data_IF_158489751025
#
_entry.id   IF_158489751025
#
_cell.length_a   1.000
_cell.length_b   1.000
_cell.length_c   1.000
_cell.angle_alpha   90.00
_cell.angle_beta   90.00
_cell.angle_gamma   90.00
#
_symmetry.space_group_name_H-M   'P 1'
#
loop_
_entity.id
_entity.type
_entity.pdbx_description
1 polymer ?
#
# COMPACT_ATOMS: atom_id res chain seq x y z
N UNK A 1 5.39 -3.10 -22.55
CA UNK A 1 5.37 -2.72 -21.05
C UNK A 1 4.04 -3.57 -20.71
N UNK A 2 4.13 -4.61 -19.61
CA UNK A 2 2.98 -5.00 -19.14
C UNK A 2 1.41 -4.21 -18.55
N UNK A 3 0.67 -4.27 -19.46
CA UNK A 3 -0.78 -3.22 -18.96
C UNK A 3 -0.91 -3.21 -17.79
N UNK A 4 -0.86 -2.16 -17.20
CA UNK A 4 -1.79 -1.85 -15.78
C UNK A 4 -2.89 -2.42 -16.04
N UNK A 5 -3.08 -3.48 -15.51
CA UNK A 5 -4.34 -4.39 -15.44
C UNK A 5 -5.24 -3.62 -14.00
N UNK A 6 -5.91 -2.84 -14.31
CA UNK A 6 -7.01 -2.53 -13.40
C UNK A 6 -6.87 -3.50 -12.32
N UNK A 7 -6.41 -3.04 -11.00
CA UNK A 7 -6.63 -3.24 -9.65
C UNK A 7 -7.45 -4.59 -9.76
N UNK A 8 -6.81 -5.82 -9.08
CA UNK A 8 -7.01 -6.91 -9.33
C UNK A 8 -8.57 -6.72 -8.09
N UNK A 9 -9.67 -6.97 -8.71
CA UNK A 9 -10.95 -6.90 -8.04
C UNK A 9 -11.41 -5.34 -7.98
N UNK A 10 -11.61 -4.51 -8.86
CA UNK A 10 -12.28 -3.04 -9.35
C UNK A 10 -13.13 -3.81 -10.20
N UNK A 11 -14.38 -3.35 -10.13
CA UNK A 11 -15.47 -3.37 -10.89
C UNK A 11 -15.20 -3.39 -12.21
N UNK A 12 -15.61 -3.89 -13.28
CA UNK A 12 -15.49 -3.09 -14.66
C UNK A 12 -16.73 -2.57 -15.23
N UNK A 13 -18.01 -2.84 -14.50
CA UNK A 13 -19.07 -2.19 -14.84
C UNK A 13 -19.34 -0.43 -13.96
N UNK A 14 -19.68 0.34 -14.54
CA UNK A 14 -19.78 1.41 -14.26
C UNK A 14 -20.46 1.40 -13.06
N UNK A 15 -21.32 1.51 -12.79
CA UNK A 15 -22.98 1.34 -11.75
C UNK A 15 -22.08 0.32 -10.92
N UNK A 16 -21.50 -0.62 -10.70
CA UNK A 16 -21.01 -1.45 -9.63
C UNK A 16 -19.54 -0.80 -9.21
N UNK A 17 -18.90 0.06 -9.97
CA UNK A 17 -17.28 0.94 -9.76
C UNK A 17 -18.69 2.28 -8.91
N UNK A 18 -19.47 2.77 -9.57
CA UNK A 18 -19.91 4.02 -8.30
C UNK A 18 -20.49 3.44 -6.76
N UNK A 19 -20.74 2.40 -6.97
CA UNK A 19 -21.30 1.91 -5.22
C UNK A 19 -20.30 1.13 -5.03
N UNK A 20 -19.10 0.77 -5.33
CA UNK A 20 -18.06 0.67 -4.85
C UNK A 20 -17.22 1.83 -3.86
N UNK A 21 -17.21 2.96 -5.22
CA UNK A 21 -16.46 4.27 -4.54
C UNK A 21 -17.50 4.56 -3.78
N UNK A 22 -18.30 4.69 -3.77
CA UNK A 22 -19.41 4.97 -2.71
C UNK A 22 -18.82 4.49 -1.07
N UNK A 23 -19.38 2.85 -1.07
CA UNK A 23 -18.51 2.64 -0.38
C UNK A 23 -17.80 2.08 0.30
N UNK A 24 -16.81 2.41 -0.43
CA UNK A 24 -15.06 2.86 0.29
C UNK A 24 -14.95 4.34 1.40
N UNK A 25 -15.62 5.15 0.57
CA UNK A 25 -15.81 6.75 0.36
C UNK A 25 -16.65 6.66 1.53
N UNK A 26 -17.71 5.87 2.15
CA UNK A 26 -18.62 6.07 3.23
C UNK A 26 -18.66 5.02 4.00
N UNK A 27 -17.99 4.12 4.21
CA UNK A 27 -17.33 3.56 5.41
C UNK A 27 -16.89 4.24 6.36
N UNK A 28 -17.77 4.36 7.48
CA UNK A 28 -17.94 5.34 8.69
C UNK A 28 -15.99 5.43 9.44
N UNK A 29 -15.32 5.88 8.85
CA UNK A 29 -14.12 5.87 9.23
C UNK A 29 -13.92 7.43 9.93
N UNK A 30 -13.85 7.56 10.98
CA UNK A 30 -13.28 8.78 11.66
C UNK A 30 -12.40 9.81 11.57
N UNK A 31 -13.01 11.06 10.30
CA UNK A 31 -12.12 11.71 9.95
C UNK A 31 -11.02 12.55 10.55
N UNK A 32 -11.08 12.27 12.08
CA UNK A 32 -10.20 12.56 12.86
C UNK A 32 -8.98 11.90 12.58
N UNK A 33 -9.68 10.84 13.27
CA UNK A 33 -8.46 9.59 13.20
C UNK A 33 -7.75 9.30 11.66
N UNK A 34 -8.49 9.45 11.03
CA UNK A 34 -7.68 9.23 9.69
C UNK A 34 -6.49 10.30 9.55
N UNK A 35 -7.15 11.70 9.75
CA UNK A 35 -6.32 12.91 9.73
C UNK A 35 -4.92 12.54 10.62
N UNK A 36 -5.39 11.86 12.10
CA UNK A 36 -4.04 11.84 12.92
C UNK A 36 -3.45 10.62 12.25
N UNK A 37 -4.14 9.65 12.04
CA UNK A 37 -3.10 8.58 11.28
C UNK A 37 -1.78 8.81 10.00
N UNK A 38 -2.25 9.75 9.83
CA UNK A 38 -1.77 10.69 8.14
C UNK A 38 -0.74 11.19 8.91
N UNK A 39 -1.18 12.26 10.00
CA UNK A 39 0.00 12.95 10.47
C UNK A 39 1.28 12.03 11.47
N UNK A 40 1.13 11.01 11.99
CA UNK A 40 1.74 10.24 12.51
C UNK A 40 2.52 9.39 11.66
N UNK A 41 2.23 8.83 10.59
CA UNK A 41 2.78 8.42 8.96
C UNK A 41 4.08 9.34 8.96
N UNK A 42 3.46 10.50 8.70
CA UNK A 42 4.29 11.32 7.94
C UNK A 42 5.82 11.65 8.71
N UNK A 43 4.89 11.45 10.28
CA UNK A 43 6.74 11.62 10.92
C UNK A 43 7.15 10.32 11.30
N UNK A 44 6.87 9.42 11.10
CA UNK A 44 7.17 7.79 11.70
C UNK A 44 7.75 7.27 10.79
N UNK A 45 7.40 7.45 9.42
CA UNK A 45 8.21 6.99 8.48
C UNK A 45 9.83 7.61 8.63
N UNK A 46 10.24 8.84 8.20
CA UNK A 46 11.08 9.12 8.03
C UNK A 46 12.19 8.84 9.64
N UNK A 47 11.15 9.15 10.38
CA UNK A 47 12.07 8.69 11.97
C UNK A 47 12.90 7.35 11.96
N UNK A 48 12.05 6.58 11.41
CA UNK A 48 11.78 4.70 11.31
C UNK A 48 13.45 4.62 10.19
N UNK A 49 13.51 5.34 9.25
CA UNK A 49 14.27 5.74 8.35
C UNK A 49 15.50 6.05 8.72
N UNK A 50 15.36 7.09 9.10
CA UNK A 50 16.72 7.67 9.85
C UNK A 50 17.31 6.58 10.66
N UNK A 51 16.75 6.42 11.73
CA UNK A 51 17.54 5.29 12.38
C UNK A 51 18.06 3.70 11.98
N UNK A 52 18.08 3.46 10.23
CA UNK A 52 18.69 1.99 10.65
C UNK A 52 20.02 3.09 9.22
N UNK A 53 20.97 1.95 9.56
CA UNK A 53 22.39 1.88 9.23
C UNK A 53 22.08 1.89 7.30
N UNK A 54 22.66 2.56 6.53
CA UNK A 54 23.02 1.82 5.21
C UNK A 54 23.20 0.67 4.69
N UNK A 55 23.66 -0.37 5.99
CA UNK A 55 23.65 -1.74 5.59
C UNK A 55 22.95 -2.79 5.71
N UNK A 56 21.66 -1.91 7.27
CA UNK A 56 20.47 -2.24 7.54
C UNK A 56 19.59 -2.24 6.86
N UNK A 57 19.68 -1.16 5.93
CA UNK A 57 18.56 -0.48 4.36
C UNK A 57 18.91 -1.53 3.46
N UNK A 58 20.34 -2.31 3.18
CA UNK A 58 20.48 -2.82 2.19
C UNK A 58 20.01 -4.41 2.33
N UNK A 59 20.01 -4.88 3.72
CA UNK A 59 19.88 -5.87 3.95
C UNK A 59 17.90 -5.94 4.24
N UNK A 60 17.75 -5.17 4.48
CA UNK A 60 16.21 -5.09 4.29
C UNK A 60 15.45 -5.51 2.60
N UNK A 61 16.12 -4.16 1.87
CA UNK A 61 15.98 -4.61 0.67
C UNK A 61 16.12 -5.70 -0.12
N UNK A 62 16.87 -6.36 0.38
CA UNK A 62 17.44 -7.71 -0.37
C UNK A 62 16.49 -8.42 0.15
N UNK A 63 15.88 -8.83 0.91
CA UNK A 63 15.24 -9.65 1.70
C UNK A 63 13.50 -9.33 1.25
N UNK A 64 12.97 -8.17 0.93
CA UNK A 64 12.26 -7.61 0.28
C UNK A 64 12.09 -8.07 -1.24
N UNK A 65 13.39 -8.16 -2.23
CA UNK A 65 13.44 -8.43 -3.55
C UNK A 65 12.90 -9.70 -3.42
N UNK A 66 13.68 -10.93 -2.72
CA UNK A 66 13.91 -12.39 -2.39
C UNK A 66 12.12 -12.56 -2.30
N UNK A 67 11.68 -12.18 -0.81
CA UNK A 67 10.09 -12.20 -0.65
C UNK A 67 8.99 -12.19 -2.28
N UNK A 68 9.48 -11.06 -2.88
CA UNK A 68 8.96 -10.46 -3.98
C UNK A 68 9.35 -11.42 -5.26
N UNK A 69 10.00 -11.87 -5.23
CA UNK A 69 10.76 -13.08 -6.80
C UNK A 69 10.42 -14.98 -6.21
N UNK A 70 10.42 -15.08 -4.61
CA UNK A 70 9.90 -16.06 -4.37
C UNK A 70 8.39 -16.59 -4.95
N UNK A 71 7.22 -15.77 -4.61
CA UNK A 71 6.35 -15.86 -4.83
C UNK A 71 5.98 -15.70 -6.25
N UNK A 72 6.79 -15.07 -7.42
CA UNK A 72 6.67 -15.14 -8.45
C UNK A 72 7.15 -16.57 -9.54
N UNK A 73 7.87 -17.16 -8.50
CA UNK A 73 8.12 -18.72 -8.96
C UNK A 73 7.45 -19.63 -8.77
N UNK A 74 6.43 -19.72 -7.67
CA UNK A 74 5.33 -20.34 -7.09
C UNK A 74 3.24 -20.07 -8.07
N UNK A 75 3.66 -19.25 -8.77
CA UNK A 75 2.37 -18.98 -9.75
C UNK A 75 2.58 -19.40 -10.90
#
# INVERSE_FOLDING_TARGET
MPKRSSKRGLPKDLNQLAKWIAEVSTDGKDAAAVYLGKKGGMKGGPARAAKLSAEARSRIAQSAAYARWKKAKTR
#
